data_IF_459943295303
#
_entry.id   IF_459943295303
#
_cell.length_a   1.000
_cell.length_b   1.000
_cell.length_c   1.000
_cell.angle_alpha   90.00
_cell.angle_beta   90.00
_cell.angle_gamma   90.00
#
_symmetry.space_group_name_H-M   'P 1'
#
loop_
_entity.id
_entity.type
_entity.pdbx_description
1 polymer ?
#
# COMPACT_ATOMS: atom_id res chain seq x y z
N UNK A 1 20.81 -13.54 -10.72
CA UNK A 1 19.55 -12.98 -10.87
C UNK A 1 18.58 -13.76 -11.46
N UNK A 2 19.52 -14.67 -12.31
CA UNK A 2 18.85 -15.56 -13.52
C UNK A 2 18.21 -16.58 -12.70
N UNK A 3 18.51 -17.29 -11.79
CA UNK A 3 18.31 -18.31 -10.90
C UNK A 3 16.81 -18.83 -10.32
N UNK A 4 16.97 -17.07 -9.48
CA UNK A 4 14.99 -16.82 -9.24
C UNK A 4 14.48 -16.74 -10.15
N UNK A 5 14.24 -16.69 -10.98
CA UNK A 5 13.51 -16.65 -12.42
C UNK A 5 12.63 -18.48 -12.75
N UNK A 6 13.99 -19.05 -12.89
CA UNK A 6 13.41 -20.09 -13.46
C UNK A 6 13.68 -21.39 -12.52
N UNK A 7 13.97 -21.64 -11.28
CA UNK A 7 13.45 -22.29 -10.16
C UNK A 7 14.72 -23.49 -10.19
N UNK A 8 16.05 -22.57 -10.69
CA UNK A 8 17.41 -24.19 -10.50
C UNK A 8 17.86 -24.23 -9.46
N UNK A 9 16.90 -24.22 -8.45
CA UNK A 9 17.69 -24.75 -6.53
C UNK A 9 16.54 -24.72 -5.83
N UNK A 10 15.18 -25.26 -6.46
CA UNK A 10 13.87 -25.77 -5.43
C UNK A 10 14.03 -27.29 -5.58
N UNK A 11 13.80 -28.08 -4.71
CA UNK A 11 13.31 -29.32 -4.67
C UNK A 11 11.59 -29.36 -4.48
N UNK A 12 11.35 -30.56 -5.15
CA UNK A 12 10.19 -30.71 -5.06
C UNK A 12 9.56 -31.07 -4.07
N UNK A 13 8.36 -30.24 -3.25
CA UNK A 13 7.75 -31.00 -1.53
C UNK A 13 7.86 -32.22 -1.48
N UNK A 14 7.74 -33.23 -2.78
CA UNK A 14 7.66 -34.87 -2.58
C UNK A 14 8.83 -35.59 -2.45
N UNK A 15 9.89 -35.09 -2.68
CA UNK A 15 11.47 -35.76 -2.60
C UNK A 15 11.71 -34.81 -1.25
N UNK A 16 10.99 -34.12 -0.44
CA UNK A 16 11.55 -34.18 0.86
C UNK A 16 11.42 -35.18 2.02
N UNK A 17 12.36 -35.72 2.88
CA UNK A 17 12.71 -36.79 3.85
C UNK A 17 11.77 -36.53 4.91
N UNK A 18 11.17 -37.19 6.12
CA UNK A 18 10.26 -36.61 7.20
C UNK A 18 10.98 -35.83 7.53
N UNK A 19 12.70 -35.85 8.22
CA UNK A 19 13.16 -35.19 8.43
C UNK A 19 13.06 -33.60 8.27
N UNK A 20 13.10 -33.31 6.93
CA UNK A 20 13.11 -31.94 6.36
C UNK A 20 12.06 -31.58 6.34
N UNK A 21 10.60 -32.45 6.02
CA UNK A 21 9.48 -31.97 6.16
C UNK A 21 9.08 -31.26 7.66
N UNK A 22 9.61 -32.33 8.68
CA UNK A 22 9.80 -31.58 9.96
C UNK A 22 10.13 -29.94 10.16
N UNK A 23 11.74 -30.45 9.68
CA UNK A 23 12.57 -29.02 9.55
C UNK A 23 11.87 -27.55 8.74
N UNK A 24 11.09 -28.03 8.03
CA UNK A 24 10.54 -27.10 6.73
C UNK A 24 9.56 -26.49 7.82
N UNK A 25 8.51 -27.23 8.45
CA UNK A 25 7.80 -26.54 9.84
C UNK A 25 7.98 -26.04 10.40
N UNK A 26 9.02 -26.05 11.25
CA UNK A 26 9.85 -25.55 12.03
C UNK A 26 10.15 -24.40 11.70
N UNK A 27 11.18 -24.23 10.47
CA UNK A 27 11.20 -22.72 9.72
C UNK A 27 9.95 -21.94 9.34
N UNK A 28 9.06 -22.84 8.57
CA UNK A 28 7.80 -21.79 8.97
C UNK A 28 7.51 -21.35 10.14
N UNK A 29 7.21 -22.11 11.05
CA UNK A 29 6.73 -21.07 12.38
C UNK A 29 7.26 -20.58 12.57
N UNK A 30 8.57 -20.63 12.83
CA UNK A 30 9.43 -19.22 13.10
C UNK A 30 9.50 -18.36 11.89
N UNK A 31 9.06 -18.02 11.02
CA UNK A 31 8.98 -17.02 9.77
C UNK A 31 7.24 -16.76 10.06
N UNK A 32 6.29 -16.88 10.30
CA UNK A 32 5.20 -17.00 10.46
C UNK A 32 4.62 -16.15 12.18
N UNK A 33 5.63 -16.43 12.92
CA UNK A 33 5.36 -16.12 14.19
C UNK A 33 6.62 -15.04 14.22
N UNK A 34 7.43 -14.45 13.23
CA UNK A 34 8.23 -12.75 13.03
C UNK A 34 7.23 -11.80 12.11
N UNK A 35 6.71 -12.80 11.32
CA UNK A 35 5.65 -12.02 10.19
C UNK A 35 3.90 -11.57 11.22
N UNK A 36 3.67 -12.00 12.25
CA UNK A 36 2.91 -11.16 13.65
C UNK A 36 3.23 -10.73 13.95
N UNK A 37 4.82 -10.91 14.61
CA UNK A 37 5.76 -9.70 15.00
C UNK A 37 5.53 -8.37 14.92
N UNK A 38 6.04 -8.12 13.57
CA UNK A 38 6.35 -7.50 12.45
C UNK A 38 4.57 -6.63 12.35
N UNK A 39 3.61 -7.59 12.09
CA UNK A 39 2.57 -6.60 11.88
C UNK A 39 2.32 -5.97 13.30
N UNK A 40 2.42 -6.40 14.43
CA UNK A 40 1.91 -6.28 15.54
C UNK A 40 3.09 -4.51 15.88
N UNK A 41 3.97 -4.75 15.67
CA UNK A 41 4.92 -3.45 16.13
C UNK A 41 4.65 -2.25 14.70
N UNK A 42 4.27 -2.67 13.75
CA UNK A 42 3.86 -1.70 12.56
C UNK A 42 2.38 -1.25 13.00
N UNK A 43 1.70 -1.95 13.87
CA UNK A 43 0.04 -1.31 14.36
C UNK A 43 0.50 -0.19 15.77
N UNK A 44 1.31 -0.75 16.54
CA UNK A 44 1.30 -0.44 17.83
C UNK A 44 1.06 1.43 17.92
N UNK A 45 1.84 1.69 17.05
CA UNK A 45 1.68 3.24 17.44
C UNK A 45 0.17 3.87 16.85
N UNK A 46 -0.42 3.36 16.30
CA UNK A 46 -1.95 3.53 15.62
C UNK A 46 -2.86 2.75 15.84
N UNK A 47 -2.81 2.04 16.41
CA UNK A 47 -3.86 0.81 16.43
C UNK A 47 -3.69 -0.16 17.73
N UNK A 48 -3.44 0.35 18.47
CA UNK A 48 -2.71 -1.10 19.83
C UNK A 48 -3.27 -2.19 20.27
N UNK A 49 -4.52 -1.79 19.94
CA UNK A 49 -5.81 -2.30 20.69
C UNK A 49 -5.54 -4.03 19.17
N UNK A 50 -5.69 -3.77 17.80
CA UNK A 50 -5.08 -4.61 16.60
C UNK A 50 -3.79 -4.91 16.92
N UNK A 51 -2.73 -4.56 17.45
CA UNK A 51 -1.63 -5.00 17.13
C UNK A 51 -1.64 -6.08 18.70
N UNK A 52 -2.28 -5.77 19.62
CA UNK A 52 -2.22 -7.12 20.64
C UNK A 52 -3.26 -8.90 19.90
N UNK A 53 -3.66 -8.25 18.88
CA UNK A 53 -4.27 -9.08 18.20
C UNK A 53 -3.33 -10.15 17.32
N UNK A 54 -2.47 -9.11 17.00
CA UNK A 54 -1.25 -10.39 15.77
C UNK A 54 -0.41 -10.51 17.45
N UNK A 55 0.20 -9.66 18.29
CA UNK A 55 0.82 -10.38 19.87
C UNK A 55 0.60 -11.88 19.95
N UNK A 56 -0.86 -11.79 20.42
CA UNK A 56 -1.34 -13.43 20.52
C UNK A 56 -0.97 -14.39 19.53
N UNK A 57 -1.46 -14.16 18.36
CA UNK A 57 -1.42 -15.25 17.35
C UNK A 57 0.40 -15.12 16.81
N UNK A 58 0.79 -14.18 17.10
CA UNK A 58 2.39 -15.01 17.38
C UNK A 58 3.38 -15.52 18.27
N UNK A 59 2.32 -15.92 19.60
CA UNK A 59 2.33 -16.60 21.24
C UNK A 59 1.73 -18.28 20.52
N UNK A 60 0.75 -18.45 19.13
CA UNK A 60 0.28 -19.26 18.93
C UNK A 60 1.21 -20.22 18.43
N UNK A 61 2.12 -19.62 17.32
CA UNK A 61 2.91 -19.78 16.53
C UNK A 61 4.19 -20.16 16.89
N UNK A 62 4.69 -19.68 18.10
CA UNK A 62 5.87 -20.43 18.92
C UNK A 62 5.83 -21.58 19.94
N UNK A 63 4.03 -21.26 20.03
CA UNK A 63 3.71 -23.10 20.62
C UNK A 63 3.70 -23.71 19.87
N UNK A 64 3.58 -23.59 18.65
CA UNK A 64 3.38 -24.66 17.01
C UNK A 64 5.05 -25.43 16.99
N UNK A 65 5.67 -23.70 16.96
CA UNK A 65 7.11 -24.22 16.39
C UNK A 65 8.05 -24.68 17.64
N UNK A 66 7.72 -24.68 18.96
CA UNK A 66 8.21 -25.56 19.97
C UNK A 66 7.76 -26.88 20.36
N UNK A 67 6.60 -27.34 19.74
CA UNK A 67 5.85 -28.62 19.77
C UNK A 67 6.62 -29.57 18.73
N UNK A 68 6.46 -28.75 17.81
CA UNK A 68 7.45 -29.47 16.17
C UNK A 68 8.91 -29.66 16.33
N UNK A 69 9.68 -28.63 17.04
CA UNK A 69 11.00 -28.62 17.66
C UNK A 69 11.52 -30.04 18.27
N UNK A 70 10.49 -30.11 19.55
CA UNK A 70 10.66 -31.46 20.84
C UNK A 70 10.14 -32.39 19.99
N UNK A 71 9.39 -32.70 18.85
CA UNK A 71 9.33 -33.90 18.24
C UNK A 71 10.36 -33.86 17.31
N UNK A 72 10.92 -33.19 16.57
CA UNK A 72 12.02 -33.18 16.18
C UNK A 72 13.41 -33.87 16.95
N UNK A 73 13.82 -33.25 17.86
CA UNK A 73 14.57 -33.72 18.56
C UNK A 73 14.48 -35.18 19.33
N UNK A 74 13.14 -35.48 19.55
CA UNK A 74 12.87 -37.26 19.72
C UNK A 74 13.29 -37.95 18.63
N UNK A 75 13.02 -37.22 17.41
CA UNK A 75 13.11 -38.61 16.32
C UNK A 75 14.87 -38.24 15.83
N UNK A 76 15.09 -37.15 15.23
CA UNK A 76 16.34 -37.07 14.53
C UNK A 76 17.21 -36.33 15.63
N UNK A 77 17.39 -35.98 16.50
CA UNK A 77 18.31 -35.22 17.12
C UNK A 77 18.43 -33.71 17.03
N UNK A 78 19.48 -32.95 17.92
CA UNK A 78 19.54 -32.02 17.49
C UNK A 78 19.58 -30.87 16.62
N UNK A 79 20.19 -31.42 16.09
CA UNK A 79 20.42 -30.58 14.66
C UNK A 79 19.08 -30.44 13.17
N UNK A 80 18.43 -29.69 13.53
CA UNK A 80 17.96 -29.17 12.27
C UNK A 80 18.25 -28.89 11.15
N UNK A 81 17.71 -29.29 9.91
CA UNK A 81 18.40 -29.15 9.02
C UNK A 81 18.12 -27.81 8.42
N UNK A 82 18.75 -26.87 7.81
CA UNK A 82 18.40 -25.91 7.19
C UNK A 82 17.86 -25.81 5.75
N UNK A 83 16.25 -25.95 6.02
CA UNK A 83 15.64 -25.61 4.97
C UNK A 83 14.52 -24.52 5.10
N UNK A 84 14.05 -24.06 3.97
CA UNK A 84 13.17 -22.89 4.03
C UNK A 84 12.06 -22.95 3.17
N UNK A 85 10.76 -22.55 3.23
CA UNK A 85 9.99 -22.39 1.79
C UNK A 85 10.90 -21.85 0.88
N UNK A 86 11.33 -20.74 0.42
CA UNK A 86 11.73 -20.51 -1.16
C UNK A 86 12.96 -21.67 -1.47
N UNK A 87 13.10 -22.39 -0.58
CA UNK A 87 14.04 -23.51 -1.43
C UNK A 87 13.19 -25.05 -1.47
N UNK A 88 12.00 -25.18 -1.70
CA UNK A 88 10.78 -25.93 -1.97
C UNK A 88 9.99 -25.57 -3.24
N UNK A 89 9.92 -26.18 -4.12
CA UNK A 89 9.02 -26.27 -5.41
C UNK A 89 7.55 -26.25 -4.84
N UNK A 90 6.66 -25.42 -5.12
CA UNK A 90 4.72 -25.39 -5.17
C UNK A 90 4.64 -25.42 -3.75
N UNK A 91 5.97 -24.56 -2.67
CA UNK A 91 5.53 -24.31 -1.60
C UNK A 91 5.26 -22.60 -1.50
N UNK A 92 4.21 -22.04 -0.98
CA UNK A 92 3.54 -20.81 -1.10
C UNK A 92 4.77 -19.43 -0.87
N UNK A 93 4.92 -18.47 -1.50
CA UNK A 93 5.63 -17.40 -1.25
C UNK A 93 4.88 -16.66 -0.33
N UNK A 94 5.38 -16.13 0.74
CA UNK A 94 5.12 -15.01 1.44
C UNK A 94 5.35 -13.29 0.59
N UNK A 95 3.93 -13.04 0.30
CA UNK A 95 4.63 -11.72 -0.09
C UNK A 95 5.39 -10.73 1.49
N UNK A 96 6.18 -10.08 1.38
CA UNK A 96 7.23 -9.33 2.43
C UNK A 96 6.37 -8.05 2.67
N UNK A 97 4.76 -7.91 2.94
CA UNK A 97 3.75 -6.91 2.93
C UNK A 97 4.00 -6.15 4.33
N UNK A 98 4.27 -7.10 5.07
CA UNK A 98 4.89 -6.46 6.61
C UNK A 98 5.98 -5.81 7.02
N UNK A 99 6.62 -5.55 5.54
CA UNK A 99 7.93 -4.86 5.36
C UNK A 99 7.30 -2.92 4.76
N UNK A 100 6.04 -2.75 4.21
CA UNK A 100 5.60 -1.81 3.80
C UNK A 100 5.09 -0.88 4.49
N UNK A 101 4.71 0.28 5.06
CA UNK A 101 4.39 0.92 6.04
C UNK A 101 3.51 2.06 4.90
N UNK A 102 2.18 2.73 5.55
CA UNK A 102 1.46 2.34 6.67
C UNK A 102 0.71 0.95 6.52
N UNK A 103 0.84 0.20 7.25
CA UNK A 103 0.03 -1.47 7.30
C UNK A 103 -1.54 -0.98 7.34
N UNK A 104 -2.33 -1.42 6.43
CA UNK A 104 -3.88 -0.80 7.29
C UNK A 104 -4.26 -2.51 7.73
N UNK A 105 -5.37 -1.88 8.58
CA UNK A 105 -5.78 -2.96 9.90
C UNK A 105 -6.05 -4.05 8.84
N UNK A 106 -7.23 -3.68 7.58
CA UNK A 106 -8.03 -4.80 7.46
C UNK A 106 -6.91 -5.53 6.15
N UNK A 107 -6.28 -4.97 5.66
CA UNK A 107 -5.29 -5.65 4.54
C UNK A 107 -4.44 -6.40 5.60
N UNK A 108 -3.68 -6.09 7.02
CA UNK A 108 -2.97 -7.04 7.72
C UNK A 108 -3.51 -8.64 8.19
N UNK A 109 -5.39 -8.09 8.31
CA UNK A 109 -6.18 -9.16 8.42
C UNK A 109 -6.21 -10.27 7.56
N UNK A 110 -6.29 -9.15 6.06
CA UNK A 110 -6.49 -10.32 5.26
C UNK A 110 -5.41 -11.34 4.36
N UNK A 111 -4.25 -10.83 5.08
CA UNK A 111 -3.02 -11.48 4.66
C UNK A 111 -3.07 -12.42 5.86
N UNK A 112 -3.15 -12.30 7.34
CA UNK A 112 -2.89 -13.12 8.29
C UNK A 112 -4.18 -14.55 7.78
N UNK A 113 -5.38 -13.98 7.53
CA UNK A 113 -6.53 -15.47 7.07
C UNK A 113 -5.81 -15.93 5.67
N UNK A 114 -5.01 -15.52 5.12
CA UNK A 114 -4.49 -15.90 3.76
C UNK A 114 -2.94 -16.93 4.07
N UNK A 115 -2.23 -16.43 5.01
CA UNK A 115 -1.03 -17.18 6.18
C UNK A 115 -1.48 -18.39 6.41
N UNK A 116 -2.87 -18.27 7.40
CA UNK A 116 -3.21 -19.71 8.14
C UNK A 116 -3.77 -20.52 6.86
N UNK A 117 -4.49 -19.88 5.86
CA UNK A 117 -4.86 -21.34 4.82
C UNK A 117 -3.93 -21.55 4.18
N UNK A 118 -2.81 -21.04 4.31
CA UNK A 118 -1.59 -21.65 3.05
C UNK A 118 -1.02 -22.53 4.45
N UNK A 119 -1.06 -22.46 5.59
CA UNK A 119 -0.49 -23.59 6.60
C UNK A 119 -1.15 -24.86 6.70
N UNK A 120 -2.44 -24.76 6.98
CA UNK A 120 -3.00 -25.01 6.77
C UNK A 120 -3.31 -26.22 5.68
N UNK A 121 -3.17 -25.98 4.35
CA UNK A 121 -2.73 -27.23 3.32
C UNK A 121 -1.69 -26.90 3.70
N UNK A 122 -0.30 -27.00 3.70
CA UNK A 122 0.76 -27.28 4.17
C UNK A 122 0.58 -28.45 5.38
N UNK A 123 0.19 -28.27 6.45
CA UNK A 123 0.02 -29.38 7.36
C UNK A 123 -1.04 -30.56 6.66
N UNK A 124 -1.60 -30.67 5.89
CA UNK A 124 -2.10 -31.50 5.53
C UNK A 124 -1.86 -32.33 4.29
N UNK A 125 -1.21 -31.61 3.64
CA UNK A 125 -0.06 -32.28 2.47
C UNK A 125 1.26 -33.10 3.73
N UNK A 126 1.85 -32.74 4.24
CA UNK A 126 2.73 -33.14 4.90
C UNK A 126 2.46 -34.05 5.76
N UNK A 127 1.34 -34.51 6.56
CA UNK A 127 0.64 -35.42 7.19
C UNK A 127 0.57 -36.68 6.13
N UNK A 128 0.11 -36.55 4.60
CA UNK A 128 -0.26 -37.42 4.03
C UNK A 128 1.34 -38.06 3.70
N UNK A 129 2.33 -37.18 3.95
CA UNK A 129 3.74 -37.95 2.88
C UNK A 129 4.56 -38.18 4.73
N UNK A 130 3.76 -38.23 5.41
CA UNK A 130 4.51 -39.22 7.36
C UNK A 130 3.89 -40.21 6.96
N UNK A 131 4.88 -41.45 7.22
CA UNK A 131 4.54 -43.06 7.70
C UNK A 131 4.87 -43.02 9.07
N UNK A 132 5.59 -42.41 10.05
CA UNK A 132 5.62 -42.22 11.35
C UNK A 132 4.22 -41.88 12.13
N UNK A 133 3.57 -42.34 13.04
CA UNK A 133 2.46 -42.11 13.91
C UNK A 133 2.45 -40.88 14.60
N UNK A 134 3.63 -40.75 15.30
CA UNK A 134 3.63 -39.48 15.92
C UNK A 134 3.76 -38.06 15.62
N UNK A 135 4.19 -38.18 13.99
CA UNK A 135 4.65 -36.76 13.23
C UNK A 135 3.23 -36.72 12.39
N UNK A 136 2.35 -38.16 11.92
CA UNK A 136 1.48 -37.81 11.91
C UNK A 136 0.57 -37.21 12.13
N UNK A 137 0.44 -37.33 13.27
CA UNK A 137 -0.50 -36.85 14.66
C UNK A 137 -0.60 -35.79 14.83
N UNK A 138 1.19 -35.35 15.16
CA UNK A 138 1.13 -33.77 15.21
C UNK A 138 0.53 -32.63 13.87
N UNK A 139 0.73 -33.52 12.92
CA UNK A 139 0.71 -32.56 11.74
C UNK A 139 -0.60 -32.65 11.52
N UNK A 140 -1.13 -33.11 11.83
CA UNK A 140 -2.65 -33.37 11.55
C UNK A 140 -3.48 -32.34 12.75
N UNK A 141 -2.86 -32.34 14.49
CA UNK A 141 -2.96 -31.73 15.12
C UNK A 141 -2.96 -30.18 14.46
N UNK A 142 -1.54 -30.02 14.34
CA UNK A 142 -1.39 -28.48 14.02
C UNK A 142 -1.91 -27.66 12.72
N UNK A 143 -2.53 -29.08 12.04
CA UNK A 143 -3.48 -28.98 10.36
C UNK A 143 -4.82 -28.00 11.29
N UNK A 144 -5.43 -28.78 12.53
CA UNK A 144 -6.69 -28.32 13.13
C UNK A 144 -6.24 -27.00 13.50
N UNK A 145 -5.22 -26.88 14.24
CA UNK A 145 -4.69 -25.81 14.83
C UNK A 145 -5.05 -24.45 13.93
N UNK A 146 -4.12 -24.33 12.82
CA UNK A 146 -4.28 -23.91 11.93
C UNK A 146 -5.81 -23.06 11.18
N UNK A 147 -6.88 -24.46 11.04
CA UNK A 147 -7.76 -23.83 10.38
C UNK A 147 -8.69 -23.11 11.93
N UNK A 148 -8.51 -23.68 13.32
CA UNK A 148 -9.45 -23.19 14.24
C UNK A 148 -8.73 -21.49 14.33
N UNK A 149 -7.33 -20.81 13.65
CA UNK A 149 -6.84 -19.77 13.48
C UNK A 149 -7.82 -18.60 13.03
N UNK A 150 -8.30 -18.90 12.45
CA UNK A 150 -9.82 -17.77 12.13
C UNK A 150 -10.26 -17.46 12.85
N UNK A 151 -10.68 -18.79 13.70
CA UNK A 151 -11.86 -18.49 14.67
C UNK A 151 -11.13 -17.14 16.43
N UNK A 152 -9.94 -18.40 16.44
CA UNK A 152 -8.86 -17.42 17.03
C UNK A 152 -8.84 -16.23 16.98
N UNK A 153 -8.38 -15.66 16.04
CA UNK A 153 -8.36 -14.54 15.56
C UNK A 153 -9.73 -13.82 15.71
N UNK A 154 -11.02 -13.82 15.25
CA UNK A 154 -11.82 -13.39 16.06
C UNK A 154 -12.46 -13.27 16.84
N UNK A 155 -12.11 -14.36 17.91
CA UNK A 155 -12.11 -14.46 19.57
C UNK A 155 -11.46 -13.51 19.99
N UNK A 156 -10.24 -13.06 19.73
CA UNK A 156 -8.83 -12.15 20.03
C UNK A 156 -9.23 -10.93 19.71
N UNK A 157 -10.10 -10.66 18.52
CA UNK A 157 -10.99 -9.35 17.84
C UNK A 157 -12.14 -9.04 18.90
N UNK A 158 -12.99 -9.86 18.94
CA UNK A 158 -13.80 -9.54 20.33
C UNK A 158 -12.88 -9.15 21.58
N UNK A 159 -12.42 -9.87 21.79
CA UNK A 159 -11.56 -9.68 23.46
C UNK A 159 -10.72 -8.28 22.83
N UNK A 160 -10.24 -7.64 22.12
CA UNK A 160 -9.41 -6.84 22.15
C UNK A 160 -10.23 -5.54 21.13
N UNK A 161 -10.54 -5.73 20.32
CA UNK A 161 -11.39 -4.69 19.45
C UNK A 161 -12.73 -4.80 19.44
N UNK A 162 -13.26 -4.39 20.90
CA UNK A 162 -14.95 -4.31 20.56
C UNK A 162 -15.14 -3.26 19.98
N UNK A 163 -16.96 -3.31 19.66
CA UNK A 163 -17.73 -2.69 18.39
C UNK A 163 -17.06 -1.52 18.40
N UNK A 164 -17.09 -0.62 19.54
CA UNK A 164 -16.98 0.76 19.98
C UNK A 164 -15.09 1.41 19.32
N UNK A 165 -14.35 0.45 20.12
CA UNK A 165 -12.74 -0.15 19.13
C UNK A 165 -12.64 0.35 18.38
N UNK A 166 -13.20 -0.97 17.63
CA UNK A 166 -13.15 -1.09 16.07
C UNK A 166 -13.50 -0.30 15.47
N UNK A 167 -14.82 0.75 15.29
CA UNK A 167 -15.22 2.26 14.89
C UNK A 167 -14.16 2.92 14.86
N UNK A 168 -13.72 3.35 16.40
CA UNK A 168 -12.60 3.98 16.92
C UNK A 168 -11.07 4.06 15.77
N UNK A 169 -10.95 2.98 15.82
CA UNK A 169 -9.75 2.78 14.84
C UNK A 169 -9.70 2.67 13.37
N UNK A 170 -10.58 2.40 13.08
CA UNK A 170 -11.03 2.54 11.53
C UNK A 170 -11.07 3.96 11.31
N UNK A 171 -12.45 5.03 11.99
CA UNK A 171 -12.38 6.48 11.71
C UNK A 171 -10.84 6.83 12.04
N UNK A 172 -9.95 6.69 13.02
CA UNK A 172 -8.61 6.93 12.55
C UNK A 172 -7.61 6.80 11.36
N UNK A 173 -8.00 5.52 11.11
CA UNK A 173 -6.87 4.98 10.06
C UNK A 173 -7.90 5.58 8.49
N UNK A 174 -9.05 5.75 8.19
CA UNK A 174 -9.64 6.76 7.47
C UNK A 174 -9.10 7.95 7.48
N UNK A 175 -8.83 8.78 8.62
CA UNK A 175 -8.68 10.69 9.25
C UNK A 175 -7.13 10.19 8.51
N UNK A 176 -6.39 9.17 9.26
CA UNK A 176 -4.70 9.20 8.90
C UNK A 176 -4.34 9.07 7.07
N UNK A 177 -5.25 8.81 6.41
CA UNK A 177 -5.22 8.85 5.02
C UNK A 177 -5.46 9.77 4.69
N UNK A 178 -6.96 10.26 4.90
CA UNK A 178 -7.42 11.88 4.33
C UNK A 178 -5.74 12.67 4.39
N UNK A 179 -5.26 12.45 5.68
CA UNK A 179 -4.44 13.72 6.27
C UNK A 179 -2.79 13.42 5.63
N UNK A 180 -2.47 12.23 5.27
CA UNK A 180 -1.66 11.91 4.59
C UNK A 180 -1.54 11.69 3.09
N UNK A 181 -2.43 11.76 2.84
CA UNK A 181 -2.59 11.29 1.06
C UNK A 181 -3.75 12.56 0.88
N UNK A 182 -4.65 12.35 0.88
CA UNK A 182 -5.89 13.08 0.21
C UNK A 182 -5.66 14.58 -0.12
N UNK A 183 -5.67 14.92 1.21
CA UNK A 183 -5.28 16.39 1.64
C UNK A 183 -4.56 16.90 1.10
N UNK A 184 -2.98 16.25 1.24
CA UNK A 184 -1.70 17.20 -0.09
C UNK A 184 -1.71 16.68 -1.53
N UNK A 185 -2.37 15.41 -1.50
CA UNK A 185 -2.60 15.31 -2.80
C UNK A 185 -3.61 16.35 -3.80
N UNK A 186 -4.82 16.75 -3.28
CA UNK A 186 -5.45 17.62 -3.61
C UNK A 186 -4.99 18.72 -3.59
N UNK A 187 -4.18 19.13 -2.48
CA UNK A 187 -3.87 20.51 -2.55
C UNK A 187 -2.82 20.57 -3.82
N UNK A 188 -2.01 19.32 -3.70
CA UNK A 188 -0.88 19.50 -5.05
C UNK A 188 -1.97 19.86 -6.55
N UNK A 189 -2.92 18.94 -6.54
CA UNK A 189 -3.54 18.75 -7.96
C UNK A 189 -4.21 20.41 -8.25
N UNK A 190 -4.77 20.93 -7.00
CA UNK A 190 -5.87 22.20 -7.41
C UNK A 190 -4.48 23.34 -7.68
N UNK A 191 -3.24 23.02 -7.03
CA UNK A 191 -2.23 24.31 -7.72
C UNK A 191 -1.66 23.78 -9.01
N UNK A 192 -1.25 22.40 -8.79
CA UNK A 192 -1.24 22.29 -10.13
C UNK A 192 -1.38 22.16 -11.42
N UNK A 193 -2.70 21.88 -11.26
CA UNK A 193 -4.43 22.16 -12.55
C UNK A 193 -4.83 23.66 -12.47
N UNK A 194 -4.55 24.66 -11.44
CA UNK A 194 -4.46 26.54 -12.03
C UNK A 194 -3.48 26.84 -12.27
N UNK A 195 -2.01 26.64 -11.20
CA UNK A 195 -1.20 27.65 -11.69
C UNK A 195 -0.57 27.64 -12.29
N UNK A 196 -0.44 26.34 -13.12
CA UNK A 196 0.26 25.93 -14.59
C UNK A 196 -0.58 25.92 -15.69
N UNK A 197 -1.75 26.58 -15.89
CA UNK A 197 -2.68 27.02 -16.93
C UNK A 197 -2.24 27.96 -17.54
N UNK A 198 -2.02 29.66 -16.83
CA UNK A 198 -1.78 31.06 -17.34
C UNK A 198 -0.61 30.64 -18.06
N UNK A 199 0.50 30.22 -17.00
CA UNK A 199 1.69 29.91 -17.97
C UNK A 199 1.66 29.15 -20.09
N UNK A 200 0.99 28.47 -19.53
CA UNK A 200 0.68 27.20 -20.88
C UNK A 200 0.05 28.33 -22.14
N UNK A 201 -1.24 28.96 -21.53
CA UNK A 201 -1.85 29.17 -22.03
C UNK A 201 -1.32 30.35 -22.86
N UNK A 202 -0.65 31.46 -21.68
CA UNK A 202 -0.02 32.40 -22.33
C UNK A 202 0.87 31.88 -23.32
N UNK A 203 2.06 30.82 -23.65
CA UNK A 203 2.83 30.26 -24.09
C UNK A 203 2.56 30.04 -25.45
N UNK A 204 1.14 29.40 -25.46
CA UNK A 204 0.29 28.72 -26.49
C UNK A 204 -0.12 30.10 -27.55
N UNK A 205 -0.82 30.80 -26.80
CA UNK A 205 -1.03 32.12 -27.77
C UNK A 205 -0.38 33.32 -27.93
N UNK A 206 0.81 33.23 -27.33
CA UNK A 206 2.08 33.97 -27.80
C UNK A 206 2.69 33.08 -29.07
N UNK A 207 2.97 32.23 -29.46
CA UNK A 207 3.51 31.44 -30.04
C UNK A 207 2.94 30.89 -30.84
N UNK A 208 1.79 30.68 -30.62
CA UNK A 208 1.06 29.17 -31.33
C UNK A 208 1.89 28.24 -31.87
N UNK A 209 2.84 27.58 -31.19
CA UNK A 209 3.66 26.34 -31.26
C UNK A 209 3.78 25.37 -30.17
N UNK A 210 3.34 24.44 -30.56
CA UNK A 210 2.47 23.28 -29.49
C UNK A 210 3.78 22.97 -28.57
N UNK A 211 5.10 22.46 -29.49
CA UNK A 211 6.11 21.87 -29.16
C UNK A 211 6.71 23.07 -27.92
N UNK A 212 6.62 23.97 -28.29
CA UNK A 212 7.20 25.15 -27.34
C UNK A 212 6.47 25.23 -26.45
N UNK A 213 4.80 25.70 -26.01
CA UNK A 213 3.70 24.93 -24.82
C UNK A 213 4.00 23.84 -24.38
N UNK A 214 4.46 22.79 -24.67
CA UNK A 214 4.67 21.55 -24.14
C UNK A 214 5.91 21.75 -23.19
N UNK A 215 6.81 21.97 -23.48
CA UNK A 215 8.16 22.58 -23.03
C UNK A 215 8.09 23.23 -22.25
N UNK A 216 7.19 24.43 -22.04
CA UNK A 216 6.82 24.99 -20.84
C UNK A 216 6.00 24.61 -20.10
N UNK A 217 5.14 23.74 -20.33
CA UNK A 217 4.08 23.79 -19.32
C UNK A 217 5.39 22.06 -18.78
N UNK A 218 5.71 20.86 -19.52
CA UNK A 218 6.43 20.28 -18.61
C UNK A 218 7.49 21.25 -18.06
N UNK A 219 8.12 22.49 -18.07
CA UNK A 219 8.97 22.99 -17.17
C UNK A 219 7.95 23.66 -15.77
N UNK A 220 6.94 23.98 -15.80
CA UNK A 220 6.31 24.74 -14.95
C UNK A 220 5.41 23.89 -14.73
N UNK A 221 4.80 22.57 -14.75
CA UNK A 221 4.78 21.18 -14.00
C UNK A 221 5.34 20.52 -13.09
N UNK A 222 7.00 19.94 -13.76
CA UNK A 222 7.79 19.49 -13.10
C UNK A 222 8.43 20.65 -11.98
N UNK A 223 9.03 21.73 -12.12
CA UNK A 223 9.07 22.40 -11.38
C UNK A 223 8.09 23.12 -10.03
N UNK A 224 6.85 23.14 -10.66
CA UNK A 224 5.84 23.27 -9.46
C UNK A 224 5.54 21.77 -8.66
N UNK A 225 5.89 21.22 -9.17
CA UNK A 225 5.74 19.67 -8.06
C UNK A 225 6.72 19.35 -7.65
N UNK A 226 8.21 19.91 -8.07
CA UNK A 226 9.30 20.25 -6.85
C UNK A 226 9.04 20.61 -6.16
N UNK A 227 8.85 22.25 -6.21
CA UNK A 227 8.80 23.23 -5.47
C UNK A 227 7.44 22.81 -4.10
N UNK A 228 6.07 22.38 -4.89
CA UNK A 228 5.35 22.00 -3.59
C UNK A 228 5.85 20.77 -2.88
N UNK A 229 6.37 19.94 -3.25
CA UNK A 229 7.12 18.85 -2.61
C UNK A 229 7.73 19.18 -1.43
N UNK A 230 8.81 20.21 -1.92
CA UNK A 230 9.54 20.23 -0.59
C UNK A 230 8.90 21.11 0.31
N UNK A 231 8.01 22.31 -0.34
CA UNK A 231 7.27 23.08 1.08
C UNK A 231 6.22 22.24 1.95
N UNK A 232 5.85 21.16 1.37
CA UNK A 232 4.71 20.44 2.11
C UNK A 232 6.27 19.60 3.14
N UNK A 233 7.21 18.92 2.31
CA UNK A 233 8.21 18.11 3.93
C UNK A 233 8.62 19.38 4.67
N UNK A 234 9.06 20.21 4.65
CA UNK A 234 9.18 21.60 5.31
C UNK A 234 8.21 22.16 6.52
N UNK A 235 6.59 21.90 5.98
CA UNK A 235 5.65 22.62 6.75
C UNK A 235 5.65 21.91 8.21
N UNK A 236 5.74 20.48 8.39
CA UNK A 236 5.77 19.99 9.73
C UNK A 236 5.93 18.71 9.66
N UNK A 237 6.66 18.41 10.80
CA UNK A 237 6.89 16.91 10.98
C UNK A 237 5.91 15.64 11.47
N UNK A 238 4.62 16.20 11.45
CA UNK A 238 3.08 14.98 11.05
C UNK A 238 3.04 14.84 12.89
N UNK A 239 4.05 14.96 13.90
CA UNK A 239 3.67 14.55 15.23
C UNK A 239 2.88 15.39 15.73
N UNK A 240 2.47 16.29 15.84
CA UNK A 240 1.69 17.14 16.59
C UNK A 240 0.35 17.48 15.80
N UNK A 241 0.40 17.39 14.42
CA UNK A 241 -0.33 17.70 13.48
C UNK A 241 -1.09 16.37 13.15
N UNK A 242 -0.63 15.18 13.50
CA UNK A 242 -1.34 13.74 12.58
C UNK A 242 -1.13 13.36 11.67
N UNK A 243 -0.27 14.13 10.68
CA UNK A 243 -0.66 14.53 9.30
C UNK A 243 0.48 13.22 8.63
N UNK A 244 0.77 12.26 9.52
CA UNK A 244 2.01 11.27 8.96
C UNK A 244 3.21 11.73 8.78
N UNK A 245 3.58 11.08 7.66
CA UNK A 245 5.14 10.88 7.43
C UNK A 245 5.49 12.12 6.40
N UNK A 246 6.14 13.41 6.86
CA UNK A 246 6.55 14.81 5.78
C UNK A 246 6.65 14.32 4.39
N UNK A 247 7.63 13.15 4.15
CA UNK A 247 8.30 12.44 3.25
C UNK A 247 6.79 11.80 2.20
N UNK A 248 5.54 11.49 2.78
CA UNK A 248 4.68 10.98 2.36
C UNK A 248 3.99 12.06 1.49
N UNK A 249 3.71 12.91 2.51
CA UNK A 249 3.28 13.93 2.07
C UNK A 249 3.49 14.85 0.92
N UNK A 250 4.76 15.07 1.15
CA UNK A 250 5.74 15.73 -0.05
C UNK A 250 5.62 15.19 -0.86
N UNK A 251 5.94 13.79 -1.00
CA UNK A 251 5.89 12.95 -2.35
C UNK A 251 4.43 13.01 -2.98
N UNK A 252 3.15 12.74 -2.21
CA UNK A 252 2.00 13.12 -2.71
C UNK A 252 1.52 14.49 -3.30
N UNK A 253 2.02 15.63 -2.66
CA UNK A 253 1.69 16.68 -3.04
C UNK A 253 2.93 16.65 -4.59
N UNK A 254 3.76 17.12 -4.23
CA UNK A 254 4.29 16.88 -5.77
C UNK A 254 4.07 16.46 -6.55
N UNK A 255 4.12 15.15 -6.49
CA UNK A 255 3.78 14.00 -7.73
C UNK A 255 1.92 15.19 -8.07
N UNK A 256 1.41 14.83 -7.24
CA UNK A 256 -0.44 15.33 -7.84
C UNK A 256 -0.21 16.80 -8.48
N UNK A 257 1.02 17.78 -8.09
CA UNK A 257 1.15 19.07 -8.69
C UNK A 257 1.37 18.75 -10.08
N UNK A 258 2.67 18.45 -10.00
CA UNK A 258 3.18 17.49 -11.58
C UNK A 258 2.34 16.62 -12.19
N UNK A 259 1.21 16.12 -12.05
CA UNK A 259 0.22 15.31 -12.37
C UNK A 259 -0.95 16.59 -13.12
N UNK A 260 -1.51 16.92 -12.19
CA UNK A 260 -1.96 18.08 -12.35
C UNK A 260 -1.84 18.94 -13.24
N UNK A 261 -0.87 19.87 -13.31
CA UNK A 261 -0.02 20.49 -14.87
C UNK A 261 0.31 19.76 -16.18
N UNK A 262 0.19 18.53 -15.87
CA UNK A 262 0.85 17.52 -17.02
C UNK A 262 -0.47 17.09 -18.10
N UNK A 263 -1.18 17.07 -16.98
CA UNK A 263 -2.83 16.60 -18.07
C UNK A 263 -2.99 17.82 -18.93
N UNK A 264 -3.27 19.68 -18.84
CA UNK A 264 -3.30 20.23 -19.67
C UNK A 264 -2.05 20.80 -20.86
N UNK A 265 -0.86 20.25 -20.31
CA UNK A 265 0.31 20.15 -20.93
C UNK A 265 0.32 19.34 -22.03
N UNK A 266 0.15 18.55 -22.12
CA UNK A 266 -0.17 16.62 -22.74
C UNK A 266 -0.27 16.89 -23.93
N UNK A 267 -1.59 17.47 -24.18
CA UNK A 267 -2.25 18.04 -25.43
C UNK A 267 -1.66 18.55 -26.56
N UNK A 268 -0.62 19.38 -26.06
CA UNK A 268 0.28 19.81 -26.70
C UNK A 268 1.21 18.93 -27.52
N UNK A 269 1.53 17.72 -27.29
CA UNK A 269 2.29 16.88 -28.28
C UNK A 269 1.36 17.19 -29.71
N UNK A 270 -0.08 16.94 -29.82
CA UNK A 270 -0.63 17.55 -30.97
C UNK A 270 0.08 18.66 -32.08
N UNK A 271 0.42 18.28 -33.26
CA UNK A 271 1.11 19.27 -33.90
C UNK A 271 -0.08 20.71 -34.34
N UNK A 272 -1.42 20.05 -34.35
CA UNK A 272 -2.21 21.19 -34.85
C UNK A 272 -2.50 22.29 -33.58
N UNK A 273 -2.58 23.31 -33.09
CA UNK A 273 -2.56 24.51 -32.42
C UNK A 273 -4.05 23.71 -32.08
N UNK A 274 -4.93 24.39 -32.72
CA UNK A 274 -6.63 24.54 -32.57
C UNK A 274 -7.27 23.19 -32.12
N UNK A 275 -6.66 21.71 -32.42
CA UNK A 275 -6.83 20.65 -31.92
C UNK A 275 -6.35 20.54 -30.75
N UNK A 276 -4.99 20.74 -30.19
CA UNK A 276 -3.79 20.49 -29.17
C UNK A 276 -5.26 21.16 -27.81
N UNK A 277 -5.10 22.90 -28.31
CA UNK A 277 -6.72 23.55 -27.55
C UNK A 277 -7.29 22.91 -27.04
N UNK A 278 -8.05 22.85 -27.79
CA UNK A 278 -9.54 22.22 -27.73
C UNK A 278 -9.41 20.70 -27.41
N UNK A 279 -8.26 19.73 -27.24
CA UNK A 279 -8.50 18.45 -26.13
C UNK A 279 -7.90 18.99 -25.17
N UNK A 280 -6.71 19.87 -24.61
CA UNK A 280 -6.51 21.00 -23.73
C UNK A 280 -8.20 21.46 -23.06
N UNK A 281 -8.59 21.57 -23.42
CA UNK A 281 -9.84 22.58 -22.22
C UNK A 281 -11.01 21.22 -22.34
N UNK A 282 -10.77 20.13 -22.95
CA UNK A 282 -11.39 19.28 -22.12
C UNK A 282 -11.03 18.40 -21.14
N UNK A 283 -9.55 17.85 -21.37
CA UNK A 283 -8.87 17.68 -20.14
C UNK A 283 -9.29 18.27 -18.94
N UNK A 284 -8.73 19.75 -19.30
CA UNK A 284 -9.32 20.90 -18.01
C UNK A 284 -10.78 20.56 -17.13
N UNK A 285 -11.10 20.15 -18.35
CA UNK A 285 -12.67 20.50 -18.08
C UNK A 285 -12.99 18.93 -16.92
N UNK A 286 -12.45 17.84 -17.50
CA UNK A 286 -12.61 16.82 -16.46
C UNK A 286 -11.49 17.09 -15.65
N UNK A 287 -10.59 17.59 -15.06
CA UNK A 287 -9.39 17.86 -14.31
C UNK A 287 -10.10 18.44 -13.03
N UNK A 288 -10.67 19.46 -13.39
CA UNK A 288 -11.81 20.78 -12.67
C UNK A 288 -12.94 19.16 -12.00
N UNK A 289 -13.55 18.93 -12.47
CA UNK A 289 -14.42 18.12 -12.25
C UNK A 289 -14.26 17.08 -11.37
N UNK A 290 -12.73 15.86 -11.39
CA UNK A 290 -12.36 15.03 -10.66
C UNK A 290 -12.11 16.13 -8.68
N UNK A 291 -11.53 17.29 -9.29
CA UNK A 291 -10.73 18.27 -8.04
C UNK A 291 -12.34 18.30 -7.33
N UNK A 292 -13.42 18.44 -7.55
CA UNK A 292 -14.83 18.74 -7.00
C UNK A 292 -15.35 17.65 -6.51
N UNK A 293 -14.85 16.56 -7.20
CA UNK A 293 -15.86 15.05 -7.06
C UNK A 293 -14.93 14.94 -5.92
N UNK A 294 -13.34 14.78 -5.53
CA UNK A 294 -12.20 14.49 -4.66
C UNK A 294 -13.01 15.59 -3.45
N UNK A 295 -13.33 16.49 -3.67
CA UNK A 295 -13.10 17.80 -2.69
C UNK A 295 -14.39 17.53 -1.66
N UNK A 296 -15.96 17.21 -2.56
CA UNK A 296 -17.18 16.38 -2.03
C UNK A 296 -16.96 14.86 -1.30
N UNK A 297 -15.81 14.16 -1.94
CA UNK A 297 -16.47 12.70 -1.24
C UNK A 297 -14.93 12.45 -0.19
N UNK A 298 -14.36 13.18 -0.06
CA UNK A 298 -13.11 13.44 1.05
C UNK A 298 -13.29 14.52 2.29
N UNK A 299 -13.38 15.14 1.53
CA UNK A 299 -13.09 16.75 2.16
C UNK A 299 -14.83 17.43 2.70
N UNK A 300 -15.95 16.78 2.21
CA UNK A 300 -16.85 16.90 2.70
C UNK A 300 -17.46 18.26 2.71
N UNK A 301 -16.88 18.79 1.66
CA UNK A 301 -17.46 20.02 0.68
C UNK A 301 -18.16 19.89 0.01
N UNK A 302 -19.76 20.65 -0.04
CA UNK A 302 -20.87 20.64 -0.80
C UNK A 302 -20.72 21.00 -2.30
N UNK A 303 -20.93 19.35 -3.20
CA UNK A 303 -20.22 19.70 -4.47
C UNK A 303 -20.41 21.46 -5.11
N UNK A 304 -21.89 22.12 -5.17
CA UNK A 304 -22.17 23.24 -5.80
C UNK A 304 -20.63 24.53 -5.41
N UNK A 305 -20.47 24.30 -4.31
CA UNK A 305 -19.31 25.04 -3.74
C UNK A 305 -18.00 24.90 -4.06
N UNK A 306 -17.78 23.36 -4.04
CA UNK A 306 -16.39 22.76 -4.99
C UNK A 306 -16.23 23.19 -6.50
N UNK A 307 -17.05 22.88 -7.08
CA UNK A 307 -17.37 22.93 -8.24
C UNK A 307 -17.32 24.26 -8.92
N UNK A 308 -17.93 25.34 -8.04
CA UNK A 308 -17.88 27.09 -8.56
C UNK A 308 -16.40 27.05 -8.11
N UNK A 309 -15.56 27.37 -7.06
CA UNK A 309 -14.39 27.95 -7.00
C UNK A 309 -13.33 27.06 -7.44
N UNK A 310 -13.14 25.82 -8.25
CA UNK A 310 -12.61 25.57 -8.87
C UNK A 310 -12.64 25.74 -10.35
N UNK A 311 -13.84 25.67 -10.86
CA UNK A 311 -14.68 26.45 -12.56
C UNK A 311 -13.89 28.14 -12.19
N UNK A 312 -14.59 28.72 -11.29
CA UNK A 312 -13.81 29.95 -11.71
C UNK A 312 -12.27 30.51 -11.10
N UNK A 313 -11.75 29.74 -10.46
CA UNK A 313 -10.50 30.04 -10.55
C UNK A 313 -9.57 29.79 -11.70
N UNK A 314 -10.02 28.52 -12.17
CA UNK A 314 -9.41 28.05 -13.21
C UNK A 314 -9.33 28.92 -14.37
N UNK A 315 -10.59 29.36 -14.91
CA UNK A 315 -11.51 30.29 -15.60
C UNK A 315 -10.60 31.50 -15.47
N UNK A 316 -10.46 32.05 -14.60
CA UNK A 316 -9.90 33.45 -14.18
C UNK A 316 -8.23 33.36 -14.48
N UNK A 317 -8.03 32.16 -14.08
CA UNK A 317 -6.27 32.11 -14.28
C UNK A 317 -6.22 32.06 -16.14
N UNK A 318 -7.12 31.07 -16.56
CA UNK A 318 -6.86 30.91 -18.53
C UNK A 318 -7.30 32.24 -18.92
N UNK A 319 -8.12 32.82 -18.45
CA UNK A 319 -8.10 34.60 -18.80
C UNK A 319 -7.08 34.90 -18.92
N UNK A 320 -6.47 35.12 -17.72
CA UNK A 320 -5.23 35.98 -17.57
C UNK A 320 -4.13 35.37 -18.58
N UNK A 321 -3.85 34.35 -18.83
CA UNK A 321 -2.89 33.60 -19.12
C UNK A 321 -3.10 33.88 -21.05
N UNK A 322 -4.42 33.97 -21.66
CA UNK A 322 -4.86 34.16 -23.03
C UNK A 322 -4.39 35.66 -22.99
N UNK A 323 -4.90 36.44 -22.23
CA UNK A 323 -4.68 37.85 -22.43
C UNK A 323 -3.60 38.45 -22.39
N UNK A 324 -2.41 37.76 -21.36
CA UNK A 324 -1.27 38.26 -21.18
C UNK A 324 -0.30 37.80 -22.75
N UNK A 325 -1.02 36.49 -22.93
CA UNK A 325 -0.45 35.87 -24.82
C UNK A 325 -0.93 36.41 -25.66
N UNK A 326 -1.75 37.89 -25.83
CA UNK A 326 -2.14 37.99 -27.41
C UNK A 326 -1.52 39.26 -27.11
N UNK A 327 -0.99 39.72 -25.99
CA UNK A 327 -0.53 41.25 -25.45
C UNK A 327 0.98 41.52 -26.33
#
# INVERSE_FOLDING_TARGET
MLSRVFGFGRRPFESLSEQEILALAISSEEDDGRIYRAYADGLTENFPQSAKVFEEMAEEEDGHRDALIELFRKRFGERIPLIRREHVKGYYERKPDWLVRPLGIEHVRSHAEAMERQAYLFYVEAAKRTADASTRKLLDDLAVAELGHETLAQRLEQKHVPGAVKAEEASAEQRQFILTYVQPGLAGLMDGSVSTLAPIFAAAFATHDTWQTLLVGLAASIGAGISMGFTEVASDDGKLSGRGSPIKRGLTVGIMTTLGGLGHALPYVIPHFWTATGVAAVVVFFELWAIAFVQNRYMQTPFLRAAFQVVLGGALVFAAGVLIGNA
#
